data_IF_720538831632
#
_entry.id   IF_720538831632
#
_cell.length_a   1.000
_cell.length_b   1.000
_cell.length_c   1.000
_cell.angle_alpha   90.00
_cell.angle_beta   90.00
_cell.angle_gamma   90.00
#
_symmetry.space_group_name_H-M   'P 1'
#
loop_
_entity.id
_entity.type
_entity.pdbx_description
1 polymer ?
#
# COMPACT_ATOMS: atom_id res chain seq x y z
N UNK A 1 76.57 54.05 -14.66
CA UNK A 1 75.29 53.55 -15.72
C UNK A 1 75.18 52.71 -14.47
N UNK A 2 75.44 52.32 -13.20
CA UNK A 2 75.25 50.98 -12.00
C UNK A 2 73.66 51.39 -11.60
N UNK A 3 73.32 52.24 -11.74
CA UNK A 3 71.95 52.82 -10.80
C UNK A 3 70.99 52.05 -11.76
N UNK A 4 71.14 52.13 -13.22
CA UNK A 4 70.48 51.17 -14.22
C UNK A 4 70.33 49.72 -14.14
N UNK A 5 71.51 49.48 -13.88
CA UNK A 5 71.18 48.00 -13.59
C UNK A 5 71.20 47.22 -12.27
N UNK A 6 70.96 48.60 -11.34
CA UNK A 6 70.43 47.72 -9.65
C UNK A 6 69.17 47.30 -9.77
N UNK A 7 68.33 48.94 -10.72
CA UNK A 7 66.74 48.74 -10.91
C UNK A 7 66.50 47.72 -11.82
N UNK A 8 67.58 47.56 -12.65
CA UNK A 8 66.78 46.26 -13.51
C UNK A 8 66.96 44.85 -12.56
N UNK A 9 67.91 44.72 -11.98
CA UNK A 9 67.95 43.40 -11.21
C UNK A 9 66.93 43.27 -9.74
N UNK A 10 66.38 44.44 -9.06
CA UNK A 10 65.43 44.63 -8.09
C UNK A 10 63.98 44.71 -8.75
N UNK A 11 63.77 45.12 -9.80
CA UNK A 11 62.69 44.69 -10.08
C UNK A 11 62.26 43.51 -10.75
N UNK A 12 63.31 43.06 -11.49
CA UNK A 12 63.47 41.25 -11.69
C UNK A 12 63.07 40.40 -10.77
N UNK A 13 63.43 41.04 -9.60
CA UNK A 13 63.28 40.23 -8.38
C UNK A 13 62.06 40.06 -7.61
N UNK A 14 61.51 41.20 -7.91
CA UNK A 14 59.81 41.47 -7.12
C UNK A 14 59.27 40.82 -8.39
N UNK A 15 59.12 40.85 -9.56
CA UNK A 15 58.69 40.09 -10.68
C UNK A 15 58.72 38.17 -10.30
N UNK A 16 59.87 38.08 -9.79
CA UNK A 16 59.91 36.69 -9.85
C UNK A 16 59.10 36.31 -7.94
N UNK A 17 59.36 37.19 -7.00
CA UNK A 17 58.24 36.53 -5.79
C UNK A 17 57.34 36.77 -5.93
N UNK A 18 56.24 37.58 -6.86
CA UNK A 18 54.79 37.94 -7.14
C UNK A 18 54.81 36.68 -8.13
N UNK A 19 55.44 36.03 -9.25
CA UNK A 19 55.14 34.96 -9.53
C UNK A 19 55.16 33.74 -8.92
N UNK A 20 56.23 33.38 -8.67
CA UNK A 20 56.35 32.39 -7.24
C UNK A 20 54.99 32.52 -6.16
N UNK A 21 54.76 33.56 -5.47
CA UNK A 21 53.03 33.56 -4.80
C UNK A 21 51.92 32.99 -5.39
N UNK A 22 52.22 33.54 -7.11
CA UNK A 22 50.88 32.78 -8.13
C UNK A 22 50.76 31.67 -8.35
N UNK A 23 52.34 31.22 -8.17
CA UNK A 23 52.17 29.62 -8.11
C UNK A 23 51.60 28.82 -7.40
N UNK A 24 52.18 29.36 -6.15
CA UNK A 24 51.89 28.83 -4.81
C UNK A 24 50.12 28.29 -4.64
N UNK A 25 49.40 29.71 -4.88
CA UNK A 25 47.85 30.02 -4.64
C UNK A 25 47.30 29.15 -5.82
N UNK A 26 48.05 29.26 -7.07
CA UNK A 26 47.36 27.99 -8.35
C UNK A 26 47.50 26.80 -7.58
N UNK A 27 48.54 26.30 -7.24
CA UNK A 27 48.95 25.37 -6.81
C UNK A 27 48.12 24.61 -5.66
N UNK A 28 47.82 25.22 -4.87
CA UNK A 28 47.41 25.06 -3.57
C UNK A 28 45.85 25.22 -3.75
N UNK A 29 45.41 26.33 -4.33
CA UNK A 29 44.15 25.82 -5.40
C UNK A 29 43.76 24.73 -5.85
N UNK A 30 44.59 24.01 -6.62
CA UNK A 30 44.37 22.36 -7.64
C UNK A 30 44.23 21.88 -6.37
N UNK A 31 44.88 21.90 -5.57
CA UNK A 31 45.14 20.44 -4.24
C UNK A 31 44.04 20.72 -3.55
N UNK A 32 43.33 21.41 -2.91
CA UNK A 32 42.04 21.54 -2.35
C UNK A 32 41.07 21.22 -3.34
N UNK A 33 40.78 21.46 -4.54
CA UNK A 33 39.67 20.97 -5.63
C UNK A 33 40.07 19.57 -5.60
N UNK A 34 41.53 18.90 -5.95
CA UNK A 34 41.32 17.47 -6.48
C UNK A 34 41.11 16.40 -4.95
N UNK A 35 41.34 17.06 -3.71
CA UNK A 35 40.99 16.80 -2.38
C UNK A 35 38.98 17.03 -2.46
N UNK A 36 38.10 17.86 -2.46
CA UNK A 36 37.05 18.13 -2.96
C UNK A 36 36.86 16.99 -3.83
N UNK A 37 36.93 16.68 -5.25
CA UNK A 37 36.62 15.85 -5.96
C UNK A 37 36.64 14.55 -5.72
N UNK A 38 37.27 14.20 -4.63
CA UNK A 38 37.72 12.69 -4.17
C UNK A 38 36.82 12.71 -3.18
N UNK A 39 36.63 13.44 -2.28
CA UNK A 39 35.47 13.15 -1.70
C UNK A 39 34.28 13.28 -1.92
N UNK A 40 33.70 14.14 -3.01
CA UNK A 40 32.58 13.99 -3.94
C UNK A 40 32.37 12.70 -4.60
N UNK A 41 33.47 12.24 -5.01
CA UNK A 41 33.66 11.09 -5.76
C UNK A 41 32.85 9.94 -4.71
N UNK A 42 33.51 9.59 -3.46
CA UNK A 42 33.18 8.41 -2.51
C UNK A 42 31.67 8.98 -2.12
N UNK A 43 31.30 10.32 -2.05
CA UNK A 43 29.66 10.49 -1.95
C UNK A 43 28.66 9.96 -3.00
N UNK A 44 29.43 10.20 -4.20
CA UNK A 44 28.22 9.83 -5.19
C UNK A 44 28.29 8.27 -5.42
N UNK A 45 29.55 7.32 -4.79
CA UNK A 45 29.43 5.92 -4.71
C UNK A 45 28.36 5.62 -4.05
N UNK A 46 28.51 5.96 -2.49
CA UNK A 46 27.50 5.72 -1.60
C UNK A 46 26.19 5.96 -2.06
N UNK A 47 25.66 6.91 -2.78
CA UNK A 47 24.46 7.66 -2.93
C UNK A 47 23.93 6.57 -4.09
N UNK A 48 25.04 5.81 -5.29
CA UNK A 48 24.69 4.77 -6.21
C UNK A 48 24.53 3.74 -5.36
N UNK A 49 25.02 3.31 -4.55
CA UNK A 49 24.28 2.12 -3.56
C UNK A 49 22.66 1.96 -2.87
N UNK A 50 23.08 3.25 -2.06
CA UNK A 50 21.53 4.04 -1.62
C UNK A 50 20.25 3.79 -2.64
N UNK A 51 20.59 4.20 -3.62
CA UNK A 51 19.50 4.47 -4.99
C UNK A 51 19.24 3.07 -5.21
N UNK A 52 20.12 1.97 -5.52
CA UNK A 52 20.15 0.90 -5.51
C UNK A 52 19.49 0.05 -4.83
N UNK A 53 20.15 -0.40 -3.50
CA UNK A 53 19.11 -0.75 -2.24
C UNK A 53 17.48 -0.31 -2.32
N UNK A 54 17.24 1.17 -3.01
CA UNK A 54 15.95 1.36 -2.62
C UNK A 54 15.44 0.99 -3.70
N UNK A 55 15.76 0.26 -5.03
CA UNK A 55 14.95 -0.40 -6.17
C UNK A 55 14.91 -1.99 -5.86
N UNK A 56 15.77 -2.18 -5.08
CA UNK A 56 15.90 -4.04 -4.56
C UNK A 56 15.35 -4.24 -3.32
N UNK A 57 15.10 -3.67 -2.41
CA UNK A 57 14.99 -3.67 -1.31
C UNK A 57 13.22 -4.09 -1.14
N UNK A 58 13.28 -5.84 -1.23
CA UNK A 58 11.55 -6.38 -1.17
C UNK A 58 11.15 -6.53 0.51
N UNK A 59 12.34 -6.63 1.17
CA UNK A 59 11.77 -6.89 2.59
C UNK A 59 11.42 -5.46 3.43
N UNK A 60 10.65 -5.59 4.38
CA UNK A 60 9.68 -4.26 4.93
C UNK A 60 10.58 -3.62 5.27
N UNK A 61 10.86 -4.42 6.57
CA UNK A 61 11.68 -3.65 7.91
C UNK A 61 13.05 -3.64 7.62
N UNK A 62 13.67 -3.49 6.55
CA UNK A 62 14.89 -2.65 5.62
C UNK A 62 14.44 -1.54 5.43
N UNK A 63 13.35 -1.42 4.31
CA UNK A 63 12.70 -0.08 4.21
C UNK A 63 12.68 1.12 5.04
N UNK A 64 12.68 0.70 6.13
CA UNK A 64 12.39 1.66 7.37
C UNK A 64 13.98 2.10 7.94
N UNK A 65 14.71 1.17 8.13
CA UNK A 65 16.37 1.26 7.91
C UNK A 65 16.96 1.75 6.94
N UNK A 66 16.33 1.62 5.66
CA UNK A 66 17.39 2.42 4.15
C UNK A 66 16.44 3.90 4.65
N UNK A 67 15.26 3.81 4.35
CA UNK A 67 15.02 5.70 5.20
C UNK A 67 15.76 6.27 5.44
N UNK A 68 16.34 5.78 7.03
CA UNK A 68 17.08 6.16 7.84
C UNK A 68 18.97 6.50 7.27
N UNK A 69 19.06 5.39 6.71
CA UNK A 69 20.30 5.28 6.05
C UNK A 69 20.29 6.68 4.79
N UNK A 70 19.78 6.73 4.21
CA UNK A 70 19.04 7.81 2.65
C UNK A 70 18.98 8.76 3.43
N UNK A 71 18.70 9.65 4.98
CA UNK A 71 18.35 10.62 5.67
C UNK A 71 19.79 11.26 6.10
N UNK A 72 20.52 10.10 6.76
CA UNK A 72 21.30 10.51 7.47
C UNK A 72 22.53 10.93 6.01
N UNK A 73 22.86 10.18 5.13
CA UNK A 73 23.26 10.71 3.85
C UNK A 73 22.87 12.07 3.71
N UNK A 74 21.66 12.14 3.23
CA UNK A 74 21.20 13.70 2.92
C UNK A 74 21.91 14.58 4.02
N UNK A 75 21.94 14.47 5.64
CA UNK A 75 22.17 15.29 6.24
C UNK A 75 23.75 15.39 6.22
N UNK A 76 24.31 14.04 5.65
CA UNK A 76 25.62 14.98 5.68
C UNK A 76 26.22 15.53 4.31
N UNK A 77 25.27 15.29 3.47
CA UNK A 77 25.79 15.99 2.03
C UNK A 77 25.18 17.00 2.34
N UNK A 78 24.71 17.85 3.14
CA UNK A 78 24.65 19.26 4.12
C UNK A 78 25.68 19.90 4.67
N UNK A 79 26.45 19.08 4.90
CA UNK A 79 27.36 19.66 6.08
C UNK A 79 28.52 19.82 5.34
N UNK A 80 28.88 19.43 3.88
CA UNK A 80 29.52 19.26 2.93
C UNK A 80 29.91 21.00 2.76
N UNK A 81 31.31 20.89 2.54
CA UNK A 81 31.75 22.69 2.28
C UNK A 81 31.59 22.61 0.61
N UNK A 82 31.10 24.26 0.77
CA UNK A 82 30.77 24.73 -0.81
C UNK A 82 31.19 23.95 -2.10
N UNK A 83 32.89 23.83 -1.72
CA UNK A 83 33.55 23.12 -3.06
C UNK A 83 33.35 21.89 -3.28
N UNK A 84 32.97 21.21 -2.36
CA UNK A 84 33.10 19.59 -1.90
C UNK A 84 31.16 19.53 -2.59
N UNK A 85 30.89 20.22 -2.77
CA UNK A 85 29.36 20.66 -2.89
C UNK A 85 28.99 20.32 -4.82
N UNK A 86 29.77 21.04 -4.77
CA UNK A 86 29.90 21.45 -6.49
C UNK A 86 29.80 20.20 -7.28
N UNK A 87 30.76 19.50 -7.39
CA UNK A 87 31.04 18.25 -7.49
C UNK A 87 30.23 16.88 -7.19
N UNK A 88 29.10 17.10 -6.47
CA UNK A 88 28.15 15.81 -5.67
C UNK A 88 27.12 16.10 -7.52
N UNK A 89 26.74 14.66 -7.90
CA UNK A 89 26.04 14.85 -9.00
C UNK A 89 24.70 14.98 -8.33
N UNK A 90 24.15 15.84 -9.51
CA UNK A 90 23.13 16.43 -8.71
C UNK A 90 21.82 15.82 -9.83
N UNK A 91 21.82 14.89 -10.44
CA UNK A 91 21.21 13.57 -11.45
C UNK A 91 21.20 12.84 -10.32
N UNK A 92 21.84 12.18 -9.52
CA UNK A 92 21.66 11.20 -8.63
C UNK A 92 21.47 11.77 -7.19
N UNK A 93 21.45 12.94 -6.99
CA UNK A 93 21.24 13.39 -5.86
C UNK A 93 19.55 13.24 -5.88
N UNK A 94 19.16 13.67 -7.05
CA UNK A 94 16.93 14.27 -7.34
C UNK A 94 16.87 12.56 -7.22
N UNK A 95 17.43 11.88 -7.83
CA UNK A 95 16.94 9.95 -7.59
C UNK A 95 17.27 9.51 -6.40
N UNK A 96 18.00 9.73 -5.77
CA UNK A 96 18.44 9.47 -4.02
C UNK A 96 16.86 10.50 -3.36
N UNK A 97 16.48 11.88 -3.43
CA UNK A 97 15.48 12.15 -2.70
C UNK A 97 14.21 11.79 -3.04
N UNK A 98 13.71 11.28 -4.34
CA UNK A 98 12.77 10.45 -4.98
C UNK A 98 12.76 9.36 -4.32
N UNK A 99 13.82 8.65 -4.29
CA UNK A 99 13.91 7.23 -3.10
C UNK A 99 13.54 7.37 -2.29
N UNK A 100 14.11 8.34 -1.51
CA UNK A 100 13.59 8.93 0.37
C UNK A 100 11.76 9.23 0.41
N UNK A 101 11.42 9.82 -0.47
CA UNK A 101 9.80 10.60 -0.33
C UNK A 101 9.56 9.20 -1.05
N UNK A 102 9.50 7.96 -1.75
CA UNK A 102 8.75 6.67 -1.49
C UNK A 102 8.98 5.77 -0.62
N UNK A 103 9.70 5.82 -0.23
CA UNK A 103 10.04 5.14 1.49
C UNK A 103 9.85 5.66 2.81
N UNK A 104 9.81 7.10 2.89
CA UNK A 104 8.77 8.31 3.63
C UNK A 104 7.42 7.42 3.58
N UNK A 105 6.73 7.63 2.58
CA UNK A 105 5.52 7.33 2.37
C UNK A 105 4.82 6.04 2.74
N UNK A 106 5.97 4.88 2.23
CA UNK A 106 6.15 3.97 3.22
C UNK A 106 5.99 3.88 4.61
N UNK A 107 6.75 4.50 5.16
CA UNK A 107 7.25 4.53 6.64
C UNK A 107 5.60 5.28 7.06
N UNK A 108 5.41 6.33 6.92
CA UNK A 108 3.82 6.75 7.26
C UNK A 108 2.96 5.90 7.49
N UNK A 109 2.46 4.95 6.10
CA UNK A 109 1.84 4.31 5.96
C UNK A 109 2.00 3.10 7.12
N UNK A 110 2.94 2.26 7.54
CA UNK A 110 3.13 1.80 8.43
C UNK A 110 2.85 2.27 9.83
N UNK A 111 3.25 3.26 10.10
CA UNK A 111 2.71 4.18 11.35
C UNK A 111 1.25 4.29 11.55
N UNK A 112 1.11 4.35 10.37
CA UNK A 112 -0.84 4.14 10.78
C UNK A 112 -1.63 3.15 10.90
N UNK A 113 -0.68 2.17 10.55
CA UNK A 113 -1.35 0.59 10.52
C UNK A 113 -0.91 0.49 11.77
N UNK A 114 0.08 0.43 12.27
CA UNK A 114 0.48 0.35 14.12
C UNK A 114 -0.23 1.35 15.00
N UNK A 115 -0.45 2.52 14.69
CA UNK A 115 -2.20 3.41 15.31
C UNK A 115 -3.07 2.66 15.15
N UNK A 116 -3.37 1.53 14.02
CA UNK A 116 -4.74 0.53 13.94
C UNK A 116 -4.75 -0.10 14.90
N UNK A 117 -3.43 -0.53 14.74
CA UNK A 117 -3.26 -2.22 16.15
C UNK A 117 -2.96 -1.73 17.20
N UNK A 118 -3.15 -0.36 17.85
CA UNK A 118 -3.05 -0.22 19.49
C UNK A 118 -4.88 0.05 19.48
N UNK A 119 -5.34 0.94 18.41
CA UNK A 119 -7.12 0.74 18.87
C UNK A 119 -7.68 -0.54 18.73
N UNK A 120 -7.17 -1.28 17.93
CA UNK A 120 -7.41 -2.79 17.69
C UNK A 120 -7.74 -3.46 19.31
N UNK A 121 -6.34 -3.55 19.53
CA UNK A 121 -6.01 -3.88 20.66
C UNK A 121 -7.18 -3.47 22.12
N UNK A 122 -7.40 -2.45 22.13
CA UNK A 122 -8.60 -2.08 23.09
C UNK A 122 -9.75 -2.18 22.43
N UNK A 123 -10.13 -2.38 21.39
CA UNK A 123 -11.75 -2.91 21.03
C UNK A 123 -11.50 -4.60 20.99
N UNK A 124 -10.76 -5.41 21.02
CA UNK A 124 -10.59 -6.78 21.50
C UNK A 124 -10.78 -6.90 22.59
N UNK A 125 -9.90 -6.11 23.28
CA UNK A 125 -10.42 -6.21 25.26
C UNK A 125 -11.13 -5.98 25.58
N UNK A 126 -11.99 -4.74 25.45
CA UNK A 126 -13.39 -4.37 25.82
C UNK A 126 -14.35 -5.58 25.19
N UNK A 127 -14.65 -5.97 24.33
CA UNK A 127 -15.62 -6.25 23.76
C UNK A 127 -15.94 -7.81 24.60
N UNK A 128 -16.78 -8.23 25.21
CA UNK A 128 -16.72 -9.19 25.87
C UNK A 128 -16.94 -10.23 24.95
N UNK A 129 -16.78 -12.08 25.05
CA UNK A 129 -16.28 -13.07 24.70
C UNK A 129 -17.66 -13.67 24.29
N UNK A 130 -18.78 -13.04 24.73
CA UNK A 130 -20.22 -13.93 24.61
C UNK A 130 -20.96 -12.82 23.75
N UNK A 131 -20.25 -11.46 23.43
CA UNK A 131 -20.71 -10.54 22.88
C UNK A 131 -22.21 -10.86 21.87
N UNK A 132 -23.01 -10.16 22.34
CA UNK A 132 -24.61 -9.91 21.91
C UNK A 132 -24.18 -9.91 20.28
N UNK A 133 -24.29 -10.04 19.47
CA UNK A 133 -24.39 -10.14 18.01
C UNK A 133 -25.49 -8.87 17.44
N UNK A 134 -26.24 -8.85 17.53
CA UNK A 134 -27.42 -7.90 17.26
C UNK A 134 -26.83 -6.49 17.88
N UNK A 135 -26.24 -6.42 18.98
CA UNK A 135 -25.59 -5.24 19.37
C UNK A 135 -24.55 -4.73 19.12
N UNK A 136 -23.80 -6.04 19.19
CA UNK A 136 -22.06 -5.52 18.84
C UNK A 136 -21.18 -5.85 17.42
N UNK A 137 -22.11 -6.71 16.68
CA UNK A 137 -22.07 -6.03 15.13
C UNK A 137 -21.07 -5.27 14.63
N UNK A 138 -21.46 -4.07 14.86
CA UNK A 138 -20.33 -3.03 14.55
C UNK A 138 -19.18 -3.30 14.61
N UNK A 139 -18.80 -3.36 16.05
CA UNK A 139 -17.50 -3.69 17.18
C UNK A 139 -16.85 -4.45 16.17
N UNK A 140 -17.74 -5.92 15.95
CA UNK A 140 -17.14 -7.28 16.17
C UNK A 140 -16.69 -7.16 14.44
N UNK A 141 -17.71 -6.39 13.29
CA UNK A 141 -16.72 -5.99 11.86
C UNK A 141 -15.95 -5.13 11.85
N UNK A 142 -15.73 -3.77 12.94
CA UNK A 142 -14.68 -3.19 12.61
C UNK A 142 -13.49 -3.40 12.82
N UNK A 143 -13.75 -4.71 14.60
CA UNK A 143 -12.13 -5.44 14.66
C UNK A 143 -11.74 -6.34 13.23
N UNK A 144 -12.44 -7.22 12.43
CA UNK A 144 -12.31 -8.07 11.53
C UNK A 144 -11.98 -7.20 10.32
N UNK A 145 -12.42 -6.22 9.41
CA UNK A 145 -12.25 -5.72 8.62
C UNK A 145 -10.83 -4.47 8.87
N UNK A 146 -10.49 -3.59 10.42
CA UNK A 146 -9.44 -3.74 10.00
C UNK A 146 -8.14 -4.72 10.22
N UNK A 147 -8.37 -5.67 10.74
CA UNK A 147 -6.90 -6.46 11.08
C UNK A 147 -6.69 -7.02 9.77
N UNK A 148 -7.89 -7.39 8.95
CA UNK A 148 -7.52 -7.81 7.73
C UNK A 148 -7.07 -6.67 6.54
N UNK A 149 -7.23 -5.51 6.98
CA UNK A 149 -6.58 -4.40 6.40
C UNK A 149 -5.09 -4.26 6.32
N UNK A 150 -4.34 -4.87 7.42
CA UNK A 150 -3.30 -4.47 8.09
C UNK A 150 -2.38 -5.55 7.31
N UNK A 151 -0.85 -5.22 7.39
CA UNK A 151 0.00 -5.74 6.49
C UNK A 151 0.23 -7.09 7.53
N UNK A 152 0.83 -8.01 6.84
CA UNK A 152 0.87 -9.17 7.67
C UNK A 152 1.64 -9.47 8.49
N UNK A 153 3.05 -8.49 8.63
CA UNK A 153 4.45 -8.42 9.50
C UNK A 153 3.73 -7.87 10.79
N UNK A 154 2.75 -7.03 10.51
CA UNK A 154 1.95 -6.19 11.46
C UNK A 154 0.81 -6.95 12.03
N UNK A 155 -0.06 -7.41 11.57
CA UNK A 155 -0.85 -8.53 12.09
C UNK A 155 -0.54 -9.28 13.35
N UNK A 156 0.87 -9.58 13.36
CA UNK A 156 1.47 -10.37 14.26
C UNK A 156 1.71 -10.13 15.72
N UNK A 157 1.52 -8.64 15.51
CA UNK A 157 2.04 -7.36 16.89
C UNK A 157 0.41 -7.78 17.43
N UNK A 158 -0.38 -8.08 17.03
CA UNK A 158 -1.99 -8.07 17.70
C UNK A 158 -2.11 -9.34 18.86
N UNK A 159 -2.30 -8.25 20.11
CA UNK A 159 -1.93 -9.18 21.76
C UNK A 159 -2.90 -10.28 21.74
N UNK A 160 -3.78 -9.87 21.91
CA UNK A 160 -5.09 -11.19 22.17
C UNK A 160 -5.41 -12.12 20.58
N UNK A 161 -4.76 -13.03 19.66
CA UNK A 161 -5.12 -13.43 18.83
C UNK A 161 -5.89 -15.11 19.14
N UNK A 162 -5.97 -14.73 20.41
CA UNK A 162 -6.99 -16.13 20.67
C UNK A 162 -8.47 -15.51 20.52
N UNK A 163 -8.16 -14.50 21.32
CA UNK A 163 -10.05 -13.78 21.41
C UNK A 163 -10.21 -13.41 20.40
N UNK A 164 -9.01 -12.28 19.26
CA UNK A 164 -9.73 -11.96 18.19
C UNK A 164 -10.22 -12.80 17.08
N UNK A 165 -9.79 -14.51 17.59
CA UNK A 165 -9.81 -15.57 16.15
C UNK A 165 -11.45 -15.81 16.42
N UNK A 166 -11.75 -15.81 18.33
CA UNK A 166 -13.35 -15.70 18.24
C UNK A 166 -14.31 -14.83 18.20
N UNK A 167 -14.15 -13.45 18.02
CA UNK A 167 -14.73 -12.84 17.14
C UNK A 167 -14.90 -12.87 15.92
N UNK A 168 -13.60 -13.10 15.59
CA UNK A 168 -13.66 -13.73 13.92
C UNK A 168 -14.88 -14.34 13.34
N UNK A 169 -14.75 -15.62 13.93
CA UNK A 169 -15.48 -16.84 13.71
C UNK A 169 -16.74 -16.46 14.32
N UNK A 170 -17.20 -16.33 15.33
CA UNK A 170 -18.52 -15.50 15.47
C UNK A 170 -18.96 -14.25 14.66
N UNK A 171 -18.76 -13.95 14.29
CA UNK A 171 -18.99 -12.43 12.90
C UNK A 171 -19.29 -13.31 11.83
N UNK A 172 -18.21 -14.17 11.77
CA UNK A 172 -18.42 -15.14 10.18
C UNK A 172 -19.74 -16.12 10.52
N UNK A 173 -20.00 -16.66 11.24
CA UNK A 173 -21.05 -17.07 11.56
C UNK A 173 -22.29 -16.79 11.38
N UNK A 174 -22.37 -15.54 12.29
CA UNK A 174 -23.50 -14.18 12.11
C UNK A 174 -23.96 -13.72 10.63
N UNK A 175 -23.02 -13.68 9.93
CA UNK A 175 -23.13 -12.94 8.35
C UNK A 175 -23.62 -14.68 7.70
N UNK A 176 -23.25 -15.99 8.08
CA UNK A 176 -23.66 -16.72 7.36
C UNK A 176 -25.01 -16.66 7.48
N UNK A 177 -25.64 -16.95 8.75
CA UNK A 177 -27.01 -17.33 9.73
C UNK A 177 -27.62 -15.83 8.68
N UNK A 178 -27.12 -14.69 8.52
CA UNK A 178 -28.00 -13.90 8.03
C UNK A 178 -28.58 -13.97 6.13
N UNK A 179 -27.48 -14.51 5.81
CA UNK A 179 -27.38 -15.53 4.06
C UNK A 179 -28.49 -16.54 4.31
N UNK A 180 -28.13 -17.49 5.03
CA UNK A 180 -29.45 -18.67 5.23
C UNK A 180 -30.43 -18.21 5.68
N UNK A 181 -31.08 -17.34 6.54
CA UNK A 181 -32.15 -16.84 7.18
C UNK A 181 -33.05 -16.40 5.32
N UNK A 182 -31.93 -15.51 4.44
CA UNK A 182 -32.31 -14.88 3.26
C UNK A 182 -33.02 -16.57 2.32
N UNK A 183 -31.73 -17.25 2.12
CA UNK A 183 -32.43 -18.48 1.67
C UNK A 183 -33.94 -19.22 1.85
N UNK A 184 -34.03 -19.26 3.48
CA UNK A 184 -35.37 -19.95 3.89
C UNK A 184 -36.33 -18.92 3.60
N UNK A 185 -36.09 -17.21 3.29
CA UNK A 185 -37.24 -16.70 3.08
C UNK A 185 -37.84 -16.57 1.98
N UNK A 186 -37.16 -17.50 0.89
CA UNK A 186 -37.46 -17.46 -0.19
C UNK A 186 -39.10 -18.38 -0.26
N UNK A 187 -39.01 -19.60 0.55
CA UNK A 187 -40.11 -20.27 1.16
C UNK A 187 -40.24 -21.27 -0.34
N UNK A 188 -41.55 -21.42 -0.55
CA UNK A 188 -42.13 -22.08 -1.73
C UNK A 188 -42.08 -21.34 -3.24
N UNK A 189 -41.03 -22.28 -4.33
CA UNK A 189 -40.87 -21.36 -5.46
C UNK A 189 -41.95 -20.86 -6.67
N UNK A 190 -42.37 -19.60 -7.00
CA UNK A 190 -43.16 -19.80 -8.02
C UNK A 190 -42.85 -18.72 -9.15
N UNK A 191 -43.08 -18.57 -10.10
CA UNK A 191 -43.33 -17.85 -11.31
C UNK A 191 -43.31 -16.77 -11.31
N UNK A 192 -42.86 -15.70 -10.62
CA UNK A 192 -43.35 -14.32 -10.25
C UNK A 192 -42.05 -13.32 -9.79
N UNK A 193 -42.28 -12.01 -10.29
CA UNK A 193 -41.04 -11.14 -9.51
C UNK A 193 -40.78 -11.21 -8.10
N UNK A 194 -41.82 -11.57 -7.29
CA UNK A 194 -41.55 -11.47 -6.04
C UNK A 194 -40.53 -12.79 -5.78
N UNK A 195 -40.46 -13.97 -6.41
CA UNK A 195 -39.81 -14.90 -5.58
C UNK A 195 -38.39 -14.55 -6.40
N UNK A 196 -38.42 -13.63 -7.87
CA UNK A 196 -36.93 -13.59 -8.75
C UNK A 196 -36.11 -12.96 -7.78
N UNK A 197 -36.76 -11.73 -7.31
CA UNK A 197 -36.37 -10.70 -6.15
C UNK A 197 -35.52 -11.17 -4.93
N UNK A 198 -36.05 -12.12 -4.29
CA UNK A 198 -35.73 -12.81 -3.27
C UNK A 198 -34.35 -13.81 -3.48
N UNK A 199 -34.93 -14.48 -4.76
CA UNK A 199 -33.25 -15.36 -5.02
C UNK A 199 -32.35 -14.34 -5.06
N UNK A 200 -32.56 -13.28 -6.27
CA UNK A 200 -31.42 -12.00 -6.39
C UNK A 200 -30.83 -11.73 -4.91
N UNK A 201 -31.89 -11.36 -3.67
CA UNK A 201 -30.96 -10.76 -2.24
C UNK A 201 -29.97 -11.83 -2.20
N UNK A 202 -31.11 -12.99 -1.64
CA UNK A 202 -30.34 -13.95 -1.43
C UNK A 202 -28.65 -14.44 -2.19
N UNK A 203 -28.85 -14.55 -3.37
CA UNK A 203 -27.99 -14.96 -4.02
C UNK A 203 -26.71 -13.73 -4.05
N UNK A 204 -27.03 -12.58 -4.22
CA UNK A 204 -26.07 -11.52 -3.83
C UNK A 204 -25.79 -11.27 -2.33
N UNK A 205 -26.58 -11.59 -1.25
CA UNK A 205 -25.63 -11.59 0.11
C UNK A 205 -24.87 -13.10 0.35
N UNK A 206 -24.89 -14.19 -0.07
CA UNK A 206 -24.06 -15.52 -0.35
C UNK A 206 -23.04 -14.26 -1.40
N UNK A 207 -22.87 -13.73 -2.36
CA UNK A 207 -21.65 -13.74 -2.85
C UNK A 207 -20.88 -12.94 -2.33
N UNK A 208 -21.22 -11.91 -1.43
CA UNK A 208 -20.78 -10.21 -0.90
C UNK A 208 -20.24 -11.33 0.67
N UNK A 209 -20.78 -12.42 0.55
CA UNK A 209 -19.88 -13.15 2.31
C UNK A 209 -18.19 -13.52 1.72
N UNK A 210 -17.36 -12.77 2.48
CA UNK A 210 -16.23 -13.34 2.88
C UNK A 210 -16.40 -14.81 2.51
N UNK A 211 -14.90 -15.22 1.96
CA UNK A 211 -14.55 -16.98 1.90
C UNK A 211 -15.07 -17.55 3.35
N UNK A 212 -14.20 -17.51 3.99
CA UNK A 212 -14.75 -17.80 5.51
C UNK A 212 -16.10 -18.20 5.87
N UNK A 213 -16.59 -17.12 5.68
CA UNK A 213 -18.46 -16.82 6.16
C UNK A 213 -18.74 -18.00 4.96
N UNK A 214 -18.58 -17.59 3.85
CA UNK A 214 -19.68 -18.75 2.51
C UNK A 214 -18.93 -19.93 3.03
N UNK A 215 -18.46 -20.53 3.89
CA UNK A 215 -17.94 -22.32 4.47
C UNK A 215 -18.73 -22.33 5.53
N UNK A 216 -19.86 -21.09 6.15
CA UNK A 216 -20.51 -21.70 6.98
C UNK A 216 -21.68 -21.70 6.52
N UNK A 217 -22.50 -21.45 5.22
CA UNK A 217 -23.38 -21.51 5.00
C UNK A 217 -23.90 -22.98 4.57
N UNK A 218 -24.47 -23.46 5.41
CA UNK A 218 -25.10 -25.01 5.67
C UNK A 218 -26.20 -25.15 4.20
N UNK A 219 -26.71 -24.14 3.81
CA UNK A 219 -28.28 -24.23 3.30
C UNK A 219 -28.20 -23.93 1.81
N UNK A 220 -26.90 -24.01 1.71
CA UNK A 220 -26.32 -23.21 -0.01
C UNK A 220 -27.30 -23.95 -0.66
N UNK A 221 -26.93 -25.43 -1.04
CA UNK A 221 -27.93 -26.63 -1.53
C UNK A 221 -29.12 -26.21 -1.75
N UNK A 222 -30.17 -25.69 -1.01
CA UNK A 222 -31.36 -25.33 -1.22
C UNK A 222 -31.39 -24.41 -1.79
N UNK A 223 -30.58 -23.31 -1.56
CA UNK A 223 -30.66 -22.01 -2.61
C UNK A 223 -30.84 -22.48 -3.58
N UNK A 224 -29.43 -22.94 -4.37
CA UNK A 224 -29.17 -23.81 -5.78
C UNK A 224 -30.71 -24.48 -6.20
N UNK A 225 -31.06 -25.67 -5.14
CA UNK A 225 -32.59 -25.88 -5.78
C UNK A 225 -33.66 -25.04 -6.07
N UNK A 226 -34.09 -24.20 -5.21
CA UNK A 226 -34.72 -23.32 -5.43
C UNK A 226 -34.27 -22.03 -6.93
N UNK A 227 -33.01 -22.42 -6.97
CA UNK A 227 -32.85 -21.51 -7.94
C UNK A 227 -33.14 -22.66 -9.79
N UNK A 228 -32.88 -23.87 -9.42
CA UNK A 228 -33.09 -24.32 -10.48
C UNK A 228 -34.63 -24.40 -11.20
N UNK A 229 -35.35 -24.69 -9.50
CA UNK A 229 -36.91 -25.20 -10.00
C UNK A 229 -37.53 -23.36 -10.03
N UNK A 230 -37.04 -22.26 -10.09
CA UNK A 230 -37.47 -21.12 -10.40
C UNK A 230 -37.30 -21.42 -11.92
N UNK A 231 -35.99 -21.22 -12.62
CA UNK A 231 -36.01 -21.56 -14.12
C UNK A 231 -36.59 -22.62 -14.95
N UNK A 232 -36.77 -23.49 -14.03
CA UNK A 232 -37.89 -24.48 -14.75
C UNK A 232 -39.65 -24.16 -15.30
N UNK A 233 -39.74 -23.59 -14.22
CA UNK A 233 -41.06 -22.41 -13.86
C UNK A 233 -40.97 -21.89 -15.22
N UNK A 234 -39.91 -21.26 -15.49
CA UNK A 234 -39.84 -19.83 -16.60
C UNK A 234 -39.57 -20.22 -17.74
N UNK A 235 -39.17 -21.64 -18.29
CA UNK A 235 -38.93 -22.15 -19.24
C UNK A 235 -40.23 -22.76 -19.11
N UNK A 236 -40.72 -23.10 -18.79
CA UNK A 236 -42.00 -23.69 -18.97
C UNK A 236 -43.29 -23.09 -19.17
N UNK A 237 -43.08 -21.74 -18.70
CA UNK A 237 -44.06 -20.25 -18.77
C UNK A 237 -43.78 -19.12 -20.46
N UNK A 238 -42.51 -19.50 -20.95
CA UNK A 238 -42.22 -18.81 -22.04
C UNK A 238 -41.75 -19.92 -22.94
N UNK A 239 -41.66 -21.20 -23.24
CA UNK A 239 -41.17 -21.77 -23.71
C UNK A 239 -40.01 -22.00 -24.46
N UNK A 240 -39.16 -21.46 -24.02
CA UNK A 240 -37.80 -21.21 -24.88
C UNK A 240 -37.19 -22.42 -23.46
N UNK A 241 -36.15 -23.02 -23.67
CA UNK A 241 -35.49 -23.55 -23.36
C UNK A 241 -34.39 -22.46 -22.91
N UNK A 242 -34.42 -21.74 -21.85
CA UNK A 242 -32.95 -21.04 -21.23
C UNK A 242 -31.91 -21.61 -21.38
N UNK A 243 -31.14 -21.80 -22.29
CA UNK A 243 -29.62 -22.34 -22.72
C UNK A 243 -28.86 -21.43 -22.13
N UNK A 244 -29.14 -20.74 -20.83
CA UNK A 244 -28.51 -20.07 -20.21
C UNK A 244 -28.03 -20.92 -18.97
N UNK A 245 -27.34 -22.05 -19.01
CA UNK A 245 -26.72 -22.61 -17.90
C UNK A 245 -25.44 -23.36 -18.83
N UNK A 246 -24.32 -22.93 -19.52
CA UNK A 246 -23.19 -23.02 -19.59
C UNK A 246 -22.32 -22.14 -18.99
N UNK A 247 -22.40 -21.14 -18.58
CA UNK A 247 -21.50 -19.75 -17.74
C UNK A 247 -22.04 -19.45 -16.50
N UNK A 248 -23.40 -19.70 -16.25
CA UNK A 248 -23.74 -18.85 -15.14
C UNK A 248 -23.43 -18.74 -13.74
N UNK A 249 -22.32 -18.85 -13.15
CA UNK A 249 -22.15 -17.38 -11.62
C UNK A 249 -21.78 -16.36 -12.13
N UNK A 250 -21.87 -16.00 -14.10
CA UNK A 250 -21.67 -14.95 -14.91
C UNK A 250 -23.04 -14.09 -14.94
N UNK A 251 -24.65 -14.35 -15.34
CA UNK A 251 -25.66 -14.26 -15.37
C UNK A 251 -26.37 -13.70 -14.10
N UNK A 252 -26.21 -13.90 -12.75
CA UNK A 252 -26.27 -13.02 -11.85
C UNK A 252 -25.49 -12.01 -11.55
N UNK A 253 -24.52 -11.91 -12.14
CA UNK A 253 -23.46 -11.03 -12.44
C UNK A 253 -23.63 -9.72 -13.39
N UNK A 254 -24.62 -10.57 -14.83
CA UNK A 254 -25.11 -9.37 -15.22
C UNK A 254 -26.17 -8.87 -15.22
N UNK A 255 -27.13 -9.54 -13.96
CA UNK A 255 -28.37 -8.84 -13.49
C UNK A 255 -27.97 -7.84 -12.64
N UNK A 256 -27.03 -8.07 -12.03
CA UNK A 256 -26.75 -7.01 -11.18
C UNK A 256 -26.02 -5.78 -11.31
N UNK A 257 -25.38 -6.10 -12.81
CA UNK A 257 -24.63 -4.78 -13.08
C UNK A 257 -25.38 -4.16 -13.88
N UNK A 258 -26.28 -4.54 -14.02
CA UNK A 258 -27.23 -3.57 -15.39
C UNK A 258 -28.86 -3.17 -14.15
N UNK A 259 -28.79 -3.64 -13.52
CA UNK A 259 -30.14 -2.96 -12.18
C UNK A 259 -29.85 -1.55 -11.94
N UNK A 260 -28.52 -1.26 -12.13
CA UNK A 260 -28.13 0.15 -11.31
C UNK A 260 -28.06 1.18 -12.32
N UNK A 261 -28.38 1.06 -13.74
CA UNK A 261 -27.88 1.82 -14.54
C UNK A 261 -29.58 2.19 -15.71
N UNK A 262 -30.53 2.66 -14.49
CA UNK A 262 -31.48 3.19 -15.18
C UNK A 262 -31.26 4.98 -15.00
N UNK A 263 -30.52 5.24 -16.25
CA UNK A 263 -30.60 6.12 -17.31
C UNK A 263 -31.07 5.96 -18.56
N UNK A 264 -32.98 6.49 -18.27
CA UNK A 264 -33.80 5.54 -19.05
C UNK A 264 -33.28 7.15 -20.00
N UNK A 265 -32.79 7.24 -20.78
CA UNK A 265 -33.16 8.58 -22.12
C UNK A 265 -34.37 7.77 -23.09
N UNK A 266 -35.28 7.85 -23.00
CA UNK A 266 -36.70 7.82 -23.88
C UNK A 266 -36.25 9.50 -24.44
N UNK A 267 -35.64 9.18 -25.62
CA UNK A 267 -36.18 9.96 -26.93
C UNK A 267 -34.59 9.65 -27.93
#
# INVERSE_FOLDING_TARGET
EDLKGFKGLFMGFIILVIAIGLIHAIIFNSVDRDKAKSIAEDYNGEMRGLIERSKSCRQDWKKEELYNDIEDYVHRVRELEDVEREYIDNELYRKLINAKSRLEKYKDNREEAREKVVALNVKIQVLDENFDMEKDIPQAEYIVKTFNSLPSDIRLTVEDMTKYNKIEDRYYEYLANKVEELIDGIGEVKYDEACKDKLYEAGKAYRDLATSAKRKVENKNVFDEKLETYYKLEDEATGSHSDMFKEDLGMLEWYIKNKGNTNVNEE
#
